data_IF_465136104331
#
_entry.id   IF_465136104331
#
_cell.length_a   1.000
_cell.length_b   1.000
_cell.length_c   1.000
_cell.angle_alpha   90.00
_cell.angle_beta   90.00
_cell.angle_gamma   90.00
#
_symmetry.space_group_name_H-M   'P 1'
#
loop_
_entity.id
_entity.type
_entity.pdbx_description
1 polymer ?
#
# COMPACT_ATOMS: atom_id res chain seq x y z
N UNK A 1 -33.45 -80.37 11.49
CA UNK A 1 -34.03 -79.97 12.84
C UNK A 1 -33.42 -78.83 13.39
N UNK A 2 -34.04 -78.46 14.56
CA UNK A 2 -33.70 -77.08 15.56
C UNK A 2 -32.54 -76.61 15.26
N UNK A 3 -32.60 -74.84 15.62
CA UNK A 3 -33.64 -74.22 16.35
C UNK A 3 -33.33 -72.82 16.57
N UNK A 4 -34.59 -72.09 16.22
CA UNK A 4 -34.25 -70.33 16.62
C UNK A 4 -33.63 -70.76 17.61
N UNK A 5 -32.98 -69.43 17.85
CA UNK A 5 -32.65 -68.52 19.71
C UNK A 5 -32.80 -66.94 18.98
N UNK A 6 -33.86 -66.32 19.03
CA UNK A 6 -34.12 -65.07 19.42
C UNK A 6 -33.64 -64.43 20.19
N UNK A 7 -32.43 -63.84 20.51
CA UNK A 7 -32.16 -62.96 21.20
C UNK A 7 -32.57 -61.40 21.37
N UNK A 8 -33.72 -61.40 22.16
CA UNK A 8 -34.29 -60.07 22.50
C UNK A 8 -33.03 -58.85 22.68
N UNK A 9 -32.57 -57.90 21.97
CA UNK A 9 -31.66 -56.65 22.59
C UNK A 9 -32.70 -55.64 22.43
N UNK A 10 -33.08 -55.48 24.17
CA UNK A 10 -33.29 -54.47 24.86
C UNK A 10 -32.65 -52.94 24.56
N UNK A 11 -33.39 -52.29 23.70
CA UNK A 11 -32.55 -51.25 23.22
C UNK A 11 -33.67 -49.79 24.25
N UNK A 12 -32.47 -49.97 25.58
CA UNK A 12 -32.67 -48.60 25.98
C UNK A 12 -32.35 -47.21 25.86
N UNK A 13 -33.48 -46.92 25.12
CA UNK A 13 -33.52 -45.56 24.70
C UNK A 13 -33.49 -44.76 26.21
N UNK A 14 -32.41 -44.13 26.03
CA UNK A 14 -31.75 -42.85 27.09
C UNK A 14 -32.18 -41.67 26.35
N UNK A 15 -33.22 -41.07 26.55
CA UNK A 15 -33.65 -40.06 26.20
C UNK A 15 -32.66 -38.76 26.91
N UNK A 16 -31.55 -38.23 26.50
CA UNK A 16 -30.37 -37.58 27.23
C UNK A 16 -31.41 -36.19 26.42
N UNK A 17 -31.75 -35.94 27.64
CA UNK A 17 -32.97 -34.87 27.86
C UNK A 17 -31.37 -33.33 27.52
N UNK A 18 -31.66 -32.69 26.14
CA UNK A 18 -30.31 -32.21 26.37
C UNK A 18 -31.25 -30.66 27.07
N UNK A 19 -30.18 -30.08 27.83
CA UNK A 19 -30.14 -28.97 28.81
C UNK A 19 -29.82 -27.64 27.71
N UNK A 20 -31.50 -26.94 27.31
CA UNK A 20 -31.49 -25.74 26.54
C UNK A 20 -30.97 -25.21 27.44
N UNK A 21 -29.49 -24.37 27.18
CA UNK A 21 -29.29 -23.36 27.78
C UNK A 21 -30.43 -22.30 27.73
N UNK A 22 -31.16 -21.66 28.28
CA UNK A 22 -31.77 -20.69 27.89
C UNK A 22 -31.00 -19.74 27.27
N UNK A 23 -30.91 -19.09 25.79
CA UNK A 23 -30.39 -18.17 25.41
C UNK A 23 -30.62 -16.77 26.42
N UNK A 24 -30.44 -16.22 26.81
CA UNK A 24 -30.08 -15.04 27.37
C UNK A 24 -30.14 -13.72 26.54
N UNK A 25 -31.79 -13.27 26.31
CA UNK A 25 -31.43 -12.19 25.66
C UNK A 25 -30.73 -11.04 25.55
N UNK A 26 -29.88 -9.93 24.65
CA UNK A 26 -29.47 -9.38 25.09
C UNK A 26 -30.54 -8.26 25.15
N UNK A 27 -29.90 -7.47 26.73
CA UNK A 27 -31.08 -6.54 27.03
C UNK A 27 -30.83 -5.29 25.83
N UNK A 28 -31.75 -4.43 25.65
CA UNK A 28 -31.56 -2.98 24.89
C UNK A 28 -30.64 -2.75 25.74
N UNK A 29 -30.13 -1.99 26.80
CA UNK A 29 -29.36 -1.11 27.60
C UNK A 29 -27.79 -1.67 27.29
N UNK A 30 -27.79 -2.91 27.53
CA UNK A 30 -26.47 -3.65 26.94
C UNK A 30 -25.97 -4.04 25.40
N UNK A 31 -27.11 -3.28 24.69
CA UNK A 31 -26.77 -3.48 23.12
C UNK A 31 -26.30 -1.48 23.19
N UNK A 32 -27.09 -0.58 23.82
CA UNK A 32 -26.65 0.73 23.87
C UNK A 32 -24.95 0.73 24.32
N UNK A 33 -24.89 0.29 25.77
CA UNK A 33 -23.64 0.33 25.78
C UNK A 33 -21.88 -0.32 25.34
N UNK A 34 -22.78 -1.34 24.60
CA UNK A 34 -21.71 -1.98 23.57
C UNK A 34 -21.73 -0.83 22.19
N UNK A 35 -22.69 -0.62 21.83
CA UNK A 35 -22.66 0.57 20.67
C UNK A 35 -21.45 1.70 20.91
N UNK A 36 -21.81 2.77 22.18
CA UNK A 36 -21.03 3.27 22.60
C UNK A 36 -19.38 3.14 22.99
N UNK A 37 -19.46 2.05 23.42
CA UNK A 37 -18.15 1.45 23.71
C UNK A 37 -17.36 1.23 22.03
N UNK A 38 -17.89 0.90 20.88
CA UNK A 38 -17.18 0.49 19.15
C UNK A 38 -17.13 1.93 18.79
N UNK A 39 -18.15 2.84 19.17
CA UNK A 39 -17.96 4.09 18.67
C UNK A 39 -17.00 5.35 19.17
N UNK A 40 -16.80 4.95 20.48
CA UNK A 40 -15.23 5.69 20.93
C UNK A 40 -14.13 4.88 20.44
N UNK A 41 -14.15 3.99 20.43
CA UNK A 41 -13.08 3.19 19.93
C UNK A 41 -12.90 3.47 18.65
N UNK A 42 -13.72 3.16 17.40
CA UNK A 42 -13.67 3.20 15.97
C UNK A 42 -13.19 5.21 16.12
N UNK A 43 -13.75 5.89 16.79
CA UNK A 43 -13.70 7.36 16.64
C UNK A 43 -11.87 7.47 16.74
N UNK A 44 -11.13 6.80 17.60
CA UNK A 44 -9.58 7.23 17.66
C UNK A 44 -9.07 6.20 17.29
N UNK A 45 -9.37 4.91 16.20
CA UNK A 45 -8.89 4.37 15.32
C UNK A 45 -8.69 4.45 14.07
N UNK A 46 -9.74 5.29 13.45
CA UNK A 46 -9.51 5.62 12.05
C UNK A 46 -8.45 6.76 11.82
N UNK A 47 -8.71 7.70 12.58
CA UNK A 47 -7.13 8.58 11.94
C UNK A 47 -6.08 8.07 12.17
N UNK A 48 -5.89 6.94 13.30
CA UNK A 48 -4.36 6.63 13.32
C UNK A 48 -4.60 5.67 11.77
N UNK A 49 -5.31 4.79 11.35
CA UNK A 49 -5.11 3.73 10.56
C UNK A 49 -5.11 4.60 9.13
N UNK A 50 -5.45 5.40 8.94
CA UNK A 50 -5.29 6.51 7.58
C UNK A 50 -3.74 7.20 7.70
N UNK A 51 -3.16 7.61 8.90
CA UNK A 51 -1.93 7.81 8.89
C UNK A 51 -0.62 6.95 8.65
N UNK A 52 -1.54 5.10 9.00
CA UNK A 52 -0.63 4.47 9.06
C UNK A 52 -0.55 3.82 6.97
N UNK A 53 -1.90 4.44 6.91
CA UNK A 53 -1.86 3.55 5.42
C UNK A 53 -1.04 4.97 4.39
N UNK A 54 -1.09 6.15 5.01
CA UNK A 54 -0.15 6.99 4.16
C UNK A 54 1.02 6.61 4.19
N UNK A 55 1.71 6.55 5.17
CA UNK A 55 2.84 6.33 5.91
C UNK A 55 3.75 4.56 4.67
N UNK A 56 2.67 4.05 4.82
CA UNK A 56 3.09 2.55 3.87
C UNK A 56 3.23 2.92 2.56
N UNK A 57 2.00 3.94 2.19
CA UNK A 57 2.40 4.09 0.56
C UNK A 57 3.45 5.16 0.47
N UNK A 58 3.97 5.48 1.03
CA UNK A 58 5.24 6.43 0.99
C UNK A 58 6.43 5.35 0.33
N UNK A 59 6.04 3.96 0.56
CA UNK A 59 7.39 3.21 0.29
C UNK A 59 6.94 2.95 -1.48
N UNK A 60 6.01 2.91 -1.95
CA UNK A 60 5.96 2.86 -3.46
C UNK A 60 6.43 3.84 -3.70
N UNK A 61 6.65 5.34 -3.59
CA UNK A 61 7.02 6.06 -4.06
C UNK A 61 8.48 5.99 -4.31
N UNK A 62 9.51 5.69 -2.75
CA UNK A 62 10.43 5.34 -2.89
C UNK A 62 11.12 3.96 -3.66
N UNK A 63 10.42 3.39 -3.40
CA UNK A 63 10.30 1.66 -4.36
C UNK A 63 10.55 2.44 -5.79
N UNK A 64 9.78 3.25 -6.38
CA UNK A 64 9.72 3.78 -7.81
C UNK A 64 10.94 4.47 -8.33
N UNK A 65 11.11 5.58 -7.40
CA UNK A 65 12.22 6.26 -7.89
C UNK A 65 13.67 5.40 -7.73
N UNK A 66 13.97 4.52 -6.56
CA UNK A 66 14.84 3.68 -6.74
C UNK A 66 14.82 2.47 -8.15
N UNK A 67 13.90 1.96 -8.64
CA UNK A 67 13.67 1.61 -9.73
C UNK A 67 13.75 2.14 -11.16
N UNK A 68 13.44 3.68 -11.06
CA UNK A 68 13.89 4.58 -12.11
C UNK A 68 15.13 4.95 -12.16
N UNK A 69 15.85 4.95 -11.27
CA UNK A 69 17.62 4.93 -10.98
C UNK A 69 18.18 3.29 -11.16
N UNK A 70 17.76 2.54 -10.76
CA UNK A 70 18.61 1.36 -11.45
C UNK A 70 18.40 1.48 -13.32
N UNK A 71 16.81 1.51 -13.55
CA UNK A 71 16.91 2.03 -14.96
C UNK A 71 17.56 3.06 -15.84
N UNK A 72 17.51 4.17 -15.39
CA UNK A 72 18.30 5.09 -15.61
C UNK A 72 20.37 4.80 -15.90
N UNK A 73 20.80 4.40 -14.78
CA UNK A 73 21.88 3.51 -14.77
C UNK A 73 22.09 2.62 -15.98
N UNK A 74 21.26 1.43 -16.16
CA UNK A 74 21.06 0.66 -17.71
C UNK A 74 21.21 1.13 -18.49
N UNK A 75 20.32 2.33 -18.85
CA UNK A 75 20.36 3.11 -19.81
C UNK A 75 21.68 4.01 -20.24
N UNK A 76 22.14 4.31 -19.04
CA UNK A 76 23.74 4.94 -19.55
C UNK A 76 24.77 4.03 -20.13
N UNK A 77 24.62 2.72 -19.75
CA UNK A 77 25.28 2.03 -19.54
C UNK A 77 25.10 1.79 -21.19
N UNK A 78 24.22 1.62 -22.11
CA UNK A 78 23.95 1.28 -23.40
C UNK A 78 24.26 2.84 -24.43
N UNK A 79 23.70 3.90 -23.76
CA UNK A 79 23.56 4.76 -24.76
C UNK A 79 24.57 6.08 -24.37
N UNK A 80 25.61 5.49 -23.28
CA UNK A 80 26.23 7.07 -22.65
C UNK A 80 26.14 8.49 -22.35
N UNK A 81 24.86 8.50 -22.00
CA UNK A 81 23.49 9.30 -21.88
C UNK A 81 22.72 8.99 -20.42
N UNK A 82 22.49 9.75 -19.88
CA UNK A 82 20.58 10.13 -19.05
C UNK A 82 19.72 10.28 -20.18
N UNK A 83 18.19 10.26 -19.45
CA UNK A 83 17.43 10.64 -20.25
C UNK A 83 15.96 10.88 -19.28
N UNK A 84 15.86 12.40 -19.88
CA UNK A 84 14.17 12.63 -19.12
C UNK A 84 13.14 12.24 -19.82
N UNK A 85 13.09 11.57 -20.63
CA UNK A 85 11.86 10.25 -21.49
C UNK A 85 11.62 8.99 -20.82
N UNK A 86 10.74 9.19 -20.23
CA UNK A 86 9.96 7.84 -19.53
C UNK A 86 9.51 6.72 -20.33
N UNK A 87 8.40 7.48 -20.80
CA UNK A 87 7.57 6.62 -21.64
C UNK A 87 7.50 7.46 -23.42
N UNK A 88 8.53 6.52 -24.16
CA UNK A 88 8.27 6.46 -25.76
C UNK A 88 7.67 5.55 -26.28
N UNK A 89 6.80 5.16 -26.69
CA UNK A 89 6.17 4.19 -27.62
C UNK A 89 7.14 3.62 -28.67
N UNK A 90 7.99 4.21 -29.25
CA UNK A 90 9.18 3.93 -30.52
C UNK A 90 9.98 4.51 -30.36
N UNK A 91 10.49 4.66 -29.46
CA UNK A 91 12.26 4.57 -29.33
C UNK A 91 12.55 2.90 -29.04
N UNK A 92 13.68 3.24 -29.84
CA UNK A 92 15.04 2.43 -29.91
C UNK A 92 15.83 2.84 -28.51
N UNK A 93 16.49 2.14 -28.31
CA UNK A 93 17.36 2.29 -26.53
C UNK A 93 17.72 3.81 -26.66
N UNK A 94 18.54 4.24 -27.55
CA UNK A 94 19.10 5.44 -27.68
C UNK A 94 18.41 6.61 -29.00
N UNK A 95 17.88 6.44 -29.33
CA UNK A 95 17.36 7.13 -30.75
C UNK A 95 16.35 6.81 -30.90
N UNK A 96 15.29 7.80 -30.88
CA UNK A 96 15.03 8.40 -29.62
C UNK A 96 15.59 8.17 -28.38
N UNK A 97 16.00 8.74 -27.49
CA UNK A 97 16.15 8.80 -26.17
C UNK A 97 15.29 7.58 -25.18
N UNK A 98 14.73 6.70 -24.55
CA UNK A 98 13.85 6.50 -23.98
C UNK A 98 14.02 5.75 -22.95
N UNK A 99 13.66 5.79 -21.43
CA UNK A 99 13.90 4.63 -20.55
C UNK A 99 12.51 3.08 -20.58
N UNK A 100 11.21 3.63 -21.70
CA UNK A 100 10.40 2.94 -21.46
C UNK A 100 9.68 2.67 -20.11
N UNK A 101 10.00 3.42 -19.06
CA UNK A 101 9.36 3.09 -17.95
C UNK A 101 8.28 4.04 -17.51
N UNK A 102 7.46 2.75 -16.67
CA UNK A 102 6.06 3.65 -16.04
C UNK A 102 5.95 5.29 -15.58
N UNK A 103 5.08 5.96 -16.13
CA UNK A 103 5.15 7.23 -15.37
C UNK A 103 4.21 7.34 -14.47
N UNK A 104 3.87 6.04 -13.77
CA UNK A 104 3.57 6.05 -12.51
C UNK A 104 3.47 4.73 -11.51
N UNK A 105 3.99 5.09 -10.54
CA UNK A 105 4.14 4.35 -9.33
C UNK A 105 3.18 2.49 -9.70
N UNK A 106 3.44 1.92 -8.82
CA UNK A 106 2.79 0.41 -9.54
C UNK A 106 1.30 0.15 -9.23
N UNK A 107 0.95 1.18 -7.94
CA UNK A 107 -0.67 1.23 -7.37
C UNK A 107 -1.17 2.86 -8.06
N UNK A 108 -0.49 3.62 -8.75
CA UNK A 108 -0.60 4.59 -9.25
C UNK A 108 -0.70 6.06 -8.27
N UNK A 109 -0.49 5.68 -7.09
CA UNK A 109 -0.53 6.94 -6.39
C UNK A 109 0.60 8.14 -6.42
N UNK A 110 1.49 7.81 -7.24
CA UNK A 110 2.61 9.05 -7.25
C UNK A 110 2.47 8.71 -8.77
N UNK A 111 2.92 9.82 -9.62
CA UNK A 111 3.33 10.32 -11.01
C UNK A 111 4.94 10.42 -11.26
N UNK A 112 5.92 9.82 -11.88
CA UNK A 112 7.10 9.67 -11.45
C UNK A 112 7.20 10.42 -13.01
N UNK A 113 8.44 11.57 -12.77
CA UNK A 113 8.86 12.32 -13.85
C UNK A 113 10.23 12.56 -13.66
N UNK A 114 11.30 12.37 -14.53
CA UNK A 114 12.41 12.88 -14.63
C UNK A 114 12.77 14.54 -15.35
N UNK A 115 12.82 15.00 -13.77
CA UNK A 115 12.90 16.44 -14.20
C UNK A 115 14.44 17.08 -14.87
N UNK A 116 15.39 17.09 -14.97
CA UNK A 116 16.44 16.56 -15.98
C UNK A 116 17.48 15.88 -15.54
N UNK A 117 17.94 15.46 -16.71
CA UNK A 117 18.62 14.65 -17.10
C UNK A 117 20.01 15.34 -18.51
N UNK A 118 21.16 14.87 -18.10
CA UNK A 118 22.35 14.98 -19.21
C UNK A 118 23.01 13.85 -18.84
N UNK A 119 24.47 14.18 -20.01
CA UNK A 119 25.92 13.43 -19.72
C UNK A 119 26.44 12.96 -18.40
N UNK A 120 25.60 13.87 -17.03
CA UNK A 120 26.21 14.27 -16.34
C UNK A 120 25.46 13.38 -14.96
N UNK A 121 24.26 13.40 -15.31
CA UNK A 121 23.34 12.80 -14.29
C UNK A 121 22.12 13.41 -14.59
N UNK A 122 20.93 13.06 -13.27
CA UNK A 122 19.64 12.89 -13.60
C UNK A 122 19.07 13.28 -12.03
N UNK A 123 18.19 13.80 -12.28
CA UNK A 123 16.76 14.30 -11.16
C UNK A 123 15.54 13.71 -11.25
N UNK A 124 15.10 13.03 -10.50
CA UNK A 124 13.94 12.48 -10.65
C UNK A 124 12.52 12.67 -9.72
N UNK A 125 11.81 12.64 -9.66
CA UNK A 125 10.65 12.94 -9.05
C UNK A 125 9.49 11.96 -9.19
N UNK A 126 8.58 12.02 -7.94
CA UNK A 126 7.63 11.29 -7.56
C UNK A 126 6.35 12.28 -6.91
N UNK A 127 5.74 12.59 -7.52
CA UNK A 127 4.42 13.00 -6.93
C UNK A 127 3.48 12.54 -6.52
N UNK A 128 2.65 12.85 -5.48
CA UNK A 128 1.35 12.59 -5.18
C UNK A 128 0.05 12.99 -6.44
N UNK A 129 -0.86 12.21 -6.64
CA UNK A 129 -1.42 12.00 -7.54
C UNK A 129 -2.80 13.17 -7.18
N UNK A 130 -2.89 14.01 -7.42
CA UNK A 130 -4.09 15.31 -6.55
C UNK A 130 -5.82 13.90 -6.68
N UNK A 131 -5.86 13.77 -7.64
CA UNK A 131 -7.28 12.82 -7.52
C UNK A 131 -7.42 11.55 -6.56
N UNK A 132 -6.20 11.34 -6.03
CA UNK A 132 -6.08 10.03 -5.38
C UNK A 132 -5.78 10.19 -3.85
N UNK A 133 -6.21 9.67 -2.71
CA UNK A 133 -6.38 9.66 -1.57
C UNK A 133 -4.71 9.67 -0.74
N UNK A 134 -3.75 9.58 -1.03
CA UNK A 134 -2.27 9.74 -1.18
C UNK A 134 -2.53 11.24 -1.01
N UNK A 135 -2.87 12.07 -2.04
CA UNK A 135 -2.75 13.42 -1.61
C UNK A 135 -2.78 14.16 -0.71
N UNK A 136 -3.93 13.63 0.46
CA UNK A 136 -3.70 13.98 1.90
C UNK A 136 -2.83 13.94 2.44
N UNK A 137 -1.80 13.00 2.13
CA UNK A 137 -0.77 13.48 2.74
C UNK A 137 0.39 14.90 2.72
N UNK A 138 0.10 15.24 4.37
CA UNK A 138 0.28 16.79 4.00
C UNK A 138 1.99 16.76 4.23
N UNK A 139 2.56 15.90 4.97
CA UNK A 139 3.85 15.64 5.40
C UNK A 139 4.80 15.46 4.07
N UNK A 140 4.64 14.95 3.17
CA UNK A 140 5.50 13.64 2.22
C UNK A 140 4.82 13.90 0.61
N UNK A 141 4.55 14.85 0.05
CA UNK A 141 3.57 15.06 -1.10
C UNK A 141 4.48 14.86 -2.50
N UNK A 142 6.06 15.39 -2.32
CA UNK A 142 6.76 15.16 -3.29
C UNK A 142 8.00 14.37 -3.24
N UNK A 143 8.52 13.23 -3.68
CA UNK A 143 10.08 12.90 -3.39
C UNK A 143 10.87 13.31 -4.34
N UNK A 144 12.37 13.35 -4.30
CA UNK A 144 13.33 13.53 -5.23
C UNK A 144 14.25 12.69 -5.24
N UNK A 145 15.33 11.84 -5.97
CA UNK A 145 16.62 11.61 -6.03
C UNK A 145 17.09 11.96 -6.89
N UNK A 146 18.37 11.67 -7.12
CA UNK A 146 19.17 11.91 -8.23
C UNK A 146 20.16 11.52 -8.02
N UNK A 147 21.02 10.90 -9.22
CA UNK A 147 22.12 10.41 -9.46
C UNK A 147 22.83 10.41 -8.67
N UNK A 148 23.34 11.36 -7.81
CA UNK A 148 24.12 11.57 -6.88
C UNK A 148 23.99 10.66 -5.33
N UNK A 149 22.82 10.40 -5.51
CA UNK A 149 21.86 8.87 -4.80
C UNK A 149 21.48 10.18 -3.84
N UNK A 150 21.33 11.99 -3.67
CA UNK A 150 20.69 12.02 -3.05
C UNK A 150 19.49 12.53 -2.70
N UNK A 151 18.72 12.27 -1.52
CA UNK A 151 17.17 11.79 -1.00
C UNK A 151 16.80 12.80 -0.36
N UNK A 152 15.93 13.63 -1.47
CA UNK A 152 14.85 15.10 -0.67
C UNK A 152 13.21 14.70 -1.12
N UNK A 153 12.89 14.92 0.09
CA UNK A 153 11.13 15.66 -0.04
C UNK A 153 10.74 16.52 0.57
N UNK A 154 9.33 17.12 -0.22
CA UNK A 154 8.57 17.97 0.28
C UNK A 154 7.26 18.01 1.05
N UNK A 155 6.70 18.75 1.32
CA UNK A 155 5.24 18.80 2.24
C UNK A 155 4.80 19.44 1.18
N UNK A 156 3.20 19.14 1.64
CA UNK A 156 2.06 20.16 0.80
C UNK A 156 2.55 21.66 0.81
N UNK A 157 3.20 21.93 1.54
CA UNK A 157 3.76 23.72 1.44
C UNK A 157 5.10 23.87 0.49
N UNK A 158 5.85 22.77 0.32
CA UNK A 158 7.02 22.91 -0.78
C UNK A 158 8.47 23.19 0.29
N UNK A 159 7.96 22.80 1.60
CA UNK A 159 9.02 23.30 2.38
C UNK A 159 9.89 21.51 2.47
N UNK A 160 11.39 21.66 2.90
CA UNK A 160 11.69 20.35 3.27
C UNK A 160 11.24 19.42 3.94
N UNK A 161 11.06 18.22 3.71
CA UNK A 161 11.03 17.02 4.83
C UNK A 161 11.64 15.96 4.95
N UNK A 162 12.82 15.63 4.71
CA UNK A 162 13.70 14.69 3.73
C UNK A 162 13.73 13.71 4.57
N UNK A 163 13.84 13.90 6.27
CA UNK A 163 14.38 13.05 7.20
C UNK A 163 13.19 12.00 7.73
N UNK A 164 11.71 12.48 7.62
CA UNK A 164 10.30 12.09 8.00
C UNK A 164 10.43 11.22 6.85
N UNK A 165 10.41 11.54 5.49
CA UNK A 165 9.89 10.62 4.58
C UNK A 165 10.55 9.75 3.97
N UNK A 166 12.02 9.49 4.17
CA UNK A 166 13.41 8.90 3.63
C UNK A 166 13.41 8.05 4.24
N UNK A 167 13.39 8.68 5.65
CA UNK A 167 13.74 7.16 7.09
C UNK A 167 12.97 6.46 7.57
N UNK A 168 11.63 6.65 7.31
CA UNK A 168 10.59 5.92 8.07
C UNK A 168 9.70 4.75 7.32
#
# INVERSE_FOLDING_TARGET
>A
MRGRNRIAVSMCTQLRGGLWRGASGVTAIELVIVLAIIGILAGLSLPAYRDHVLRANRGEARAALLSLATAEEKFYLQCNEYTSALDAAAATACSPASLRFPTASERGYYTLAVTSADAIGWTATATAVSTLPQYSDTRCRTFQLTSAGAKTARNSGNSANDSECWNR
#
